data_IF_149374292845
#
_entry.id   IF_149374292845
#
_cell.length_a   1.000
_cell.length_b   1.000
_cell.length_c   1.000
_cell.angle_alpha   90.00
_cell.angle_beta   90.00
_cell.angle_gamma   90.00
#
_symmetry.space_group_name_H-M   'P 1'
#
loop_
_entity.id
_entity.type
_entity.pdbx_description
1 polymer ?
#
# COMPACT_ATOMS: atom_id res chain seq x y z
N UNK A 1 -39.80 10.73 -12.33
CA UNK A 1 -38.09 11.35 -12.85
C UNK A 1 -37.60 10.20 -13.98
N UNK A 2 -37.06 10.48 -15.15
CA UNK A 2 -36.80 9.44 -16.35
C UNK A 2 -34.92 9.77 -15.98
N UNK A 3 -33.99 8.80 -16.01
CA UNK A 3 -32.52 9.04 -15.84
C UNK A 3 -32.35 9.68 -17.25
N UNK A 4 -31.81 10.48 -17.22
CA UNK A 4 -31.54 11.40 -18.13
C UNK A 4 -29.76 11.54 -18.34
N UNK A 5 -29.25 10.69 -19.07
CA UNK A 5 -27.23 10.85 -19.27
C UNK A 5 -27.36 11.70 -20.13
N UNK A 6 -26.39 13.10 -19.28
CA UNK A 6 -25.93 14.10 -20.13
C UNK A 6 -24.51 13.97 -20.10
N UNK A 7 -23.35 13.85 -21.30
CA UNK A 7 -22.27 13.25 -21.22
C UNK A 7 -21.70 14.81 -21.24
N UNK A 8 -20.31 14.75 -20.27
CA UNK A 8 -19.89 16.06 -19.32
C UNK A 8 -19.57 17.34 -20.11
N UNK A 9 -20.25 18.06 -20.10
CA UNK A 9 -19.56 19.61 -20.06
C UNK A 9 -18.74 19.70 -18.33
N UNK A 10 -19.30 18.93 -17.00
CA UNK A 10 -18.66 18.92 -15.94
C UNK A 10 -18.61 17.55 -15.18
N UNK A 11 -18.08 17.98 -14.72
CA UNK A 11 -17.20 16.64 -13.42
C UNK A 11 -18.08 17.34 -12.55
N UNK A 12 -18.72 16.72 -11.37
CA UNK A 12 -19.27 16.97 -10.30
C UNK A 12 -18.92 17.50 -9.09
N UNK A 13 -19.26 17.84 -7.90
CA UNK A 13 -19.06 18.21 -6.52
C UNK A 13 -17.35 17.34 -6.33
N UNK A 14 -16.90 16.25 -6.41
CA UNK A 14 -15.56 15.61 -6.44
C UNK A 14 -15.05 15.42 -7.72
N UNK A 15 -13.72 15.97 -8.13
CA UNK A 15 -13.17 16.23 -9.14
C UNK A 15 -12.30 15.44 -9.31
N UNK A 16 -11.57 14.13 -9.96
CA UNK A 16 -10.26 13.37 -9.61
C UNK A 16 -9.35 14.60 -10.85
N UNK A 17 -9.41 15.55 -10.99
CA UNK A 17 -8.60 16.48 -12.13
C UNK A 17 -7.59 17.10 -10.86
N UNK A 18 -6.33 17.02 -10.73
CA UNK A 18 -5.66 17.50 -9.32
C UNK A 18 -5.46 19.00 -9.74
N UNK A 19 -5.02 19.23 -8.68
CA UNK A 19 -4.96 21.39 -8.89
C UNK A 19 -6.77 22.29 -8.18
N UNK A 20 -6.16 23.10 -7.90
CA UNK A 20 -7.39 23.90 -7.89
C UNK A 20 -9.38 23.46 -7.74
N UNK A 21 -8.62 22.67 -8.59
CA UNK A 21 -10.48 21.62 -8.57
C UNK A 21 -10.88 21.14 -8.02
N UNK A 22 -9.66 20.76 -6.78
CA UNK A 22 -10.32 20.06 -5.77
C UNK A 22 -10.61 20.78 -4.64
N UNK A 23 -10.16 21.99 -4.09
CA UNK A 23 -10.92 22.99 -3.35
C UNK A 23 -11.69 23.73 -3.58
N UNK A 24 -13.14 23.39 -2.81
CA UNK A 24 -14.62 24.09 -2.82
C UNK A 24 -15.59 23.57 -3.30
N UNK A 25 -15.21 22.05 -3.75
CA UNK A 25 -16.89 21.58 -4.40
C UNK A 25 -17.27 21.66 -5.77
N UNK A 26 -15.89 23.24 -6.30
CA UNK A 26 -16.18 23.15 -7.59
C UNK A 26 -16.78 22.24 -8.40
N UNK A 27 -17.53 22.31 -9.25
CA UNK A 27 -17.72 21.57 -11.09
C UNK A 27 -16.32 21.61 -11.70
N UNK A 28 -15.94 21.01 -12.22
CA UNK A 28 -14.73 20.93 -13.13
C UNK A 28 -15.31 20.83 -14.52
N UNK A 29 -15.53 21.52 -15.24
CA UNK A 29 -15.37 21.76 -16.63
C UNK A 29 -14.17 20.70 -17.37
N UNK A 30 -15.09 19.88 -18.74
CA UNK A 30 -14.64 19.45 -19.47
C UNK A 30 -14.97 19.41 -20.71
N UNK A 31 -13.54 19.83 -21.59
CA UNK A 31 -13.70 20.01 -22.67
C UNK A 31 -13.42 19.05 -23.69
N UNK A 32 -13.99 18.87 -24.64
CA UNK A 32 -13.80 17.85 -25.88
C UNK A 32 -12.52 18.72 -27.03
N UNK A 33 -11.42 17.82 -27.47
CA UNK A 33 -10.66 18.18 -28.42
C UNK A 33 -11.42 19.33 -29.52
N UNK A 34 -11.34 20.37 -29.87
CA UNK A 34 -11.76 21.91 -30.91
C UNK A 34 -10.98 20.79 -31.96
N UNK A 35 -11.02 19.67 -33.00
CA UNK A 35 -10.37 19.85 -34.25
C UNK A 35 -11.27 18.54 -35.21
N UNK A 36 -11.13 19.05 -36.72
CA UNK A 36 -12.26 19.23 -37.46
C UNK A 36 -12.10 17.22 -37.53
N UNK A 37 -13.19 17.02 -37.84
CA UNK A 37 -13.44 15.34 -37.86
C UNK A 37 -13.43 14.36 -36.43
N UNK A 38 -13.22 15.28 -35.42
CA UNK A 38 -13.56 14.52 -33.88
C UNK A 38 -14.87 13.99 -33.90
N UNK A 39 -15.12 12.90 -33.56
CA UNK A 39 -16.31 12.16 -33.04
C UNK A 39 -15.87 11.18 -31.95
N UNK A 40 -17.06 11.00 -31.18
CA UNK A 40 -16.93 10.38 -30.24
C UNK A 40 -18.33 9.62 -29.89
N UNK A 41 -18.32 7.92 -29.23
CA UNK A 41 -19.33 6.98 -29.33
C UNK A 41 -19.40 6.49 -27.46
N UNK A 42 -20.56 6.89 -27.23
CA UNK A 42 -20.43 6.16 -25.44
C UNK A 42 -21.87 5.18 -25.06
N UNK A 43 -21.43 4.36 -24.28
CA UNK A 43 -22.06 3.35 -24.04
C UNK A 43 -22.52 3.69 -22.82
N UNK A 44 -23.48 3.66 -22.18
CA UNK A 44 -23.60 3.64 -20.17
C UNK A 44 -24.34 1.92 -20.03
N UNK A 45 -23.97 1.49 -19.28
CA UNK A 45 -24.46 0.48 -18.32
C UNK A 45 -25.47 1.10 -16.87
N UNK A 46 -26.20 0.90 -16.83
CA UNK A 46 -27.55 1.47 -15.56
C UNK A 46 -28.08 0.25 -15.09
N UNK A 47 -27.10 -0.64 -13.66
CA UNK A 47 -27.69 -1.58 -12.95
C UNK A 47 -28.15 -1.02 -12.03
N UNK A 48 -29.38 -1.71 -11.99
CA UNK A 48 -30.12 -1.81 -10.80
C UNK A 48 -30.23 -2.95 -10.31
N UNK A 49 -30.24 -3.33 -9.05
CA UNK A 49 -29.58 -4.99 -8.22
C UNK A 49 -29.52 -4.66 -6.65
N UNK A 50 -30.75 -5.29 -5.97
CA UNK A 50 -30.63 -5.80 -4.75
C UNK A 50 -29.82 -6.85 -3.98
N UNK A 51 -29.01 -6.73 -3.28
CA UNK A 51 -28.30 -7.73 -2.52
C UNK A 51 -28.42 -8.16 -1.45
N UNK A 52 -28.67 -9.50 -0.45
CA UNK A 52 -28.39 -9.47 0.64
C UNK A 52 -27.64 -9.37 1.59
N UNK A 53 -26.07 -8.82 1.08
CA UNK A 53 -25.35 -8.11 1.91
C UNK A 53 -24.14 -7.12 0.93
N UNK A 54 -23.65 -6.84 2.06
CA UNK A 54 -22.54 -5.59 0.61
C UNK A 54 -21.29 -6.83 -0.10
N UNK A 55 -20.83 -7.59 0.61
CA UNK A 55 -19.87 -8.30 -0.47
C UNK A 55 -20.47 -9.04 -1.16
N UNK A 56 -21.89 -9.51 -1.43
CA UNK A 56 -22.63 -9.71 -2.40
C UNK A 56 -22.83 -8.56 -3.57
N UNK A 57 -22.82 -7.19 -2.81
CA UNK A 57 -23.11 -6.23 -3.66
C UNK A 57 -21.76 -6.00 -4.68
N UNK A 58 -20.62 -6.37 -3.73
CA UNK A 58 -19.13 -5.62 -4.68
C UNK A 58 -19.02 -6.95 -5.84
N UNK A 59 -19.20 -8.31 -5.26
CA UNK A 59 -19.21 -8.95 -6.28
C UNK A 59 -19.87 -8.97 -7.42
N UNK A 60 -21.07 -8.37 -7.41
CA UNK A 60 -22.32 -8.51 -8.43
C UNK A 60 -21.91 -7.56 -9.14
N UNK A 61 -21.79 -6.47 -8.54
CA UNK A 61 -21.15 -4.88 -9.65
C UNK A 61 -19.69 -5.53 -10.20
N UNK A 62 -18.53 -5.86 -9.74
CA UNK A 62 -17.36 -6.22 -10.42
C UNK A 62 -17.76 -7.36 -11.57
N UNK A 63 -18.56 -8.80 -11.14
CA UNK A 63 -18.73 -10.04 -12.55
C UNK A 63 -19.62 -9.09 -13.53
N UNK A 64 -20.53 -8.08 -13.00
CA UNK A 64 -20.96 -7.25 -14.63
C UNK A 64 -20.39 -6.49 -15.00
N UNK A 65 -19.58 -5.95 -14.51
CA UNK A 65 -18.11 -5.24 -15.69
C UNK A 65 -17.37 -6.04 -16.23
N UNK A 66 -16.68 -7.15 -15.44
CA UNK A 66 -15.76 -8.29 -16.10
C UNK A 66 -16.88 -8.94 -17.11
N UNK A 67 -17.92 -9.20 -16.99
CA UNK A 67 -18.25 -9.89 -18.48
C UNK A 67 -19.02 -9.32 -19.46
N UNK A 68 -18.94 -7.70 -19.06
CA UNK A 68 -19.19 -6.97 -20.03
C UNK A 68 -18.03 -6.29 -20.46
N UNK A 69 -17.09 -6.48 -20.38
CA UNK A 69 -15.65 -6.29 -20.94
C UNK A 69 -15.10 -7.53 -21.58
N UNK A 70 -15.65 -8.50 -21.22
CA UNK A 70 -14.52 -10.33 -21.52
C UNK A 70 -13.45 -9.44 -21.57
N UNK A 71 -12.45 -9.72 -20.58
CA UNK A 71 -11.19 -8.94 -20.77
C UNK A 71 -10.59 -10.89 -21.21
N UNK A 72 -9.85 -10.71 -22.23
CA UNK A 72 -8.96 -12.08 -22.87
C UNK A 72 -8.44 -12.26 -21.72
N UNK A 73 -8.40 -13.88 -21.89
CA UNK A 73 -7.36 -14.93 -21.15
C UNK A 73 -6.44 -14.80 -21.87
N UNK A 74 -5.10 -14.08 -21.02
CA UNK A 74 -3.88 -14.31 -21.61
C UNK A 74 -3.39 -15.19 -20.93
N UNK A 75 -2.63 -16.72 -21.91
CA UNK A 75 -1.98 -17.59 -20.85
C UNK A 75 -0.77 -17.07 -20.88
N UNK A 76 -0.28 -17.19 -19.65
CA UNK A 76 0.74 -16.75 -19.39
C UNK A 76 1.68 -17.85 -18.38
N UNK A 77 3.06 -18.14 -18.48
CA UNK A 77 3.84 -18.86 -17.50
C UNK A 77 3.77 -18.07 -16.04
N UNK A 78 2.50 -18.55 -15.21
CA UNK A 78 2.38 -17.78 -14.16
C UNK A 78 3.74 -18.18 -12.91
N UNK A 79 4.17 -19.17 -12.94
CA UNK A 79 5.79 -19.74 -11.96
C UNK A 79 6.96 -18.65 -12.64
N UNK A 80 6.75 -18.75 -13.78
CA UNK A 80 7.87 -17.71 -14.68
C UNK A 80 7.80 -15.85 -13.88
N UNK A 81 6.46 -15.37 -13.99
CA UNK A 81 5.94 -14.35 -13.56
C UNK A 81 6.22 -14.28 -11.95
N UNK A 82 5.84 -15.17 -11.16
CA UNK A 82 6.31 -14.94 -9.71
C UNK A 82 7.73 -14.95 -9.75
N UNK A 83 8.93 -16.06 -9.94
CA UNK A 83 9.82 -16.14 -10.36
C UNK A 83 10.75 -14.76 -10.88
N UNK A 84 10.54 -14.31 -11.72
CA UNK A 84 10.67 -12.29 -11.72
C UNK A 84 10.33 -11.82 -11.19
N UNK A 85 9.21 -11.86 -10.49
CA UNK A 85 8.93 -11.00 -10.06
C UNK A 85 9.77 -10.96 -8.04
N UNK A 86 9.94 -12.22 -7.65
CA UNK A 86 10.79 -12.84 -6.73
C UNK A 86 12.27 -11.98 -7.00
N UNK A 87 13.00 -12.21 -8.12
CA UNK A 87 13.81 -11.36 -8.61
C UNK A 87 13.98 -10.00 -8.86
N UNK A 88 12.81 -9.56 -9.19
CA UNK A 88 13.23 -8.05 -9.06
C UNK A 88 13.47 -7.57 -7.32
N UNK A 89 12.29 -8.19 -6.47
CA UNK A 89 12.48 -7.77 -4.95
C UNK A 89 13.58 -7.71 -4.67
N UNK A 90 14.35 -9.50 -5.03
CA UNK A 90 15.40 -9.39 -4.30
C UNK A 90 16.44 -8.23 -4.81
N UNK A 91 16.39 -7.79 -6.01
CA UNK A 91 17.23 -6.66 -6.65
C UNK A 91 17.41 -5.73 -6.09
N UNK A 92 15.61 -5.01 -5.81
CA UNK A 92 15.43 -3.78 -4.84
C UNK A 92 15.66 -4.06 -3.18
N UNK A 93 15.78 -5.15 -2.90
CA UNK A 93 16.13 -5.05 -1.25
C UNK A 93 17.30 -5.42 -1.34
N UNK A 94 17.90 -4.31 -1.04
CA UNK A 94 19.64 -4.00 -1.04
C UNK A 94 19.69 -3.01 -0.15
N UNK A 95 21.35 -2.84 0.04
CA UNK A 95 21.89 -1.71 0.48
C UNK A 95 21.64 -0.20 -0.18
N UNK A 96 21.17 0.79 0.61
CA UNK A 96 20.92 1.76 0.45
C UNK A 96 21.26 3.35 1.12
N UNK A 97 22.60 3.54 0.94
CA UNK A 97 23.34 4.53 1.40
C UNK A 97 23.87 3.55 3.20
N UNK A 98 23.97 2.48 3.09
CA UNK A 98 24.64 1.56 4.62
C UNK A 98 23.47 1.12 5.29
N UNK A 99 21.75 1.38 4.44
CA UNK A 99 20.98 0.77 4.93
C UNK A 99 20.78 -0.39 4.12
N UNK A 100 20.31 -1.40 4.52
CA UNK A 100 19.01 -2.13 3.61
C UNK A 100 17.95 -2.75 4.27
N UNK A 101 17.01 -2.11 2.92
CA UNK A 101 15.66 -1.73 2.68
C UNK A 101 15.19 -1.62 1.43
N UNK A 102 13.96 -1.81 1.19
CA UNK A 102 12.88 -1.72 -0.23
C UNK A 102 13.04 -0.09 -0.46
N UNK A 103 13.56 0.46 -1.45
CA UNK A 103 13.18 1.80 -1.88
C UNK A 103 11.78 2.45 -1.96
N UNK A 104 11.45 3.43 -2.34
CA UNK A 104 10.28 4.56 -2.13
C UNK A 104 9.42 4.09 -3.41
N UNK A 105 10.71 4.29 -4.00
CA UNK A 105 9.98 4.69 -5.65
C UNK A 105 11.48 4.39 -6.83
N UNK A 106 10.85 3.64 -7.97
CA UNK A 106 11.54 3.61 -9.05
C UNK A 106 10.97 3.70 -10.10
N UNK A 107 11.72 4.18 -11.48
CA UNK A 107 11.06 4.44 -12.39
C UNK A 107 11.13 3.21 -13.51
N UNK A 108 9.93 3.36 -14.32
CA UNK A 108 9.53 2.07 -14.90
C UNK A 108 10.17 3.02 -16.74
N UNK A 109 10.62 2.05 -17.33
CA UNK A 109 10.98 0.25 -17.13
C UNK A 109 12.50 0.57 -17.00
N UNK A 110 13.06 1.38 -16.51
CA UNK A 110 14.49 1.61 -16.45
C UNK A 110 14.70 0.64 -14.85
N UNK A 111 13.85 0.72 -13.67
CA UNK A 111 14.20 0.38 -12.36
C UNK A 111 15.53 1.52 -11.74
N UNK A 112 15.21 2.62 -12.28
CA UNK A 112 16.43 3.52 -11.81
C UNK A 112 15.43 3.95 -9.88
N UNK A 113 16.10 3.60 -9.02
CA UNK A 113 15.44 4.30 -7.70
C UNK A 113 15.63 5.77 -7.99
N UNK A 114 14.67 6.28 -7.31
CA UNK A 114 14.83 7.89 -7.06
C UNK A 114 14.21 8.58 -5.92
N UNK A 115 13.89 7.77 -4.96
CA UNK A 115 13.82 8.24 -3.68
C UNK A 115 14.10 6.63 -3.14
N UNK A 116 14.67 6.76 -2.23
CA UNK A 116 15.63 5.94 -1.67
C UNK A 116 15.19 5.54 -0.03
N UNK A 117 14.17 6.80 1.09
CA UNK A 117 12.99 6.82 1.47
C UNK A 117 12.70 5.18 1.73
N UNK A 118 12.09 4.75 2.92
CA UNK A 118 11.42 3.69 3.39
C UNK A 118 10.46 3.62 4.04
N UNK A 119 9.60 3.02 3.84
CA UNK A 119 7.92 3.17 3.93
C UNK A 119 7.30 1.71 4.63
N UNK A 120 7.02 2.09 6.05
CA UNK A 120 7.26 0.23 6.69
C UNK A 120 5.89 -0.43 5.76
N UNK A 121 4.81 0.18 5.17
CA UNK A 121 3.56 -0.25 4.39
C UNK A 121 2.86 0.69 3.33
N UNK A 122 1.81 0.57 3.29
CA UNK A 122 1.02 1.20 2.03
C UNK A 122 1.93 1.42 0.96
N UNK A 123 2.30 2.58 0.51
CA UNK A 123 2.68 2.46 -1.10
C UNK A 123 4.65 1.90 -0.98
N UNK A 124 4.84 2.40 0.43
CA UNK A 124 6.63 1.74 0.37
C UNK A 124 6.45 -0.03 0.37
N UNK A 125 5.58 -0.25 0.78
CA UNK A 125 5.60 -1.89 1.10
C UNK A 125 6.87 -2.40 1.64
N UNK A 126 7.68 -2.12 2.57
CA UNK A 126 8.92 -2.30 3.17
C UNK A 126 9.03 -4.23 3.47
N UNK A 127 8.30 -3.69 4.84
CA UNK A 127 7.72 -5.04 5.19
C UNK A 127 7.06 -6.14 4.73
N UNK A 128 6.19 -6.05 4.24
CA UNK A 128 5.15 -6.95 3.10
C UNK A 128 6.38 -7.56 2.28
N UNK A 129 7.22 -6.58 1.69
CA UNK A 129 7.80 -6.87 0.28
C UNK A 129 9.04 -7.76 0.87
N UNK A 130 9.78 -7.37 2.18
CA UNK A 130 10.68 -8.17 2.99
C UNK A 130 10.06 -10.01 3.59
N UNK A 131 8.61 -9.73 3.90
CA UNK A 131 8.30 -10.70 4.14
C UNK A 131 7.98 -12.29 2.98
N UNK A 132 7.43 -11.42 1.71
CA UNK A 132 7.88 -12.33 0.44
C UNK A 132 8.76 -12.77 0.11
N UNK A 133 9.70 -12.06 0.34
CA UNK A 133 11.26 -12.47 -0.05
C UNK A 133 11.66 -13.10 0.89
N UNK A 134 11.62 -13.13 2.57
CA UNK A 134 12.13 -13.98 3.16
C UNK A 134 11.20 -15.50 2.79
N UNK A 135 9.77 -15.64 2.55
CA UNK A 135 9.02 -16.47 2.71
C UNK A 135 9.92 -17.55 1.45
N UNK A 136 10.09 -16.71 0.38
CA UNK A 136 10.59 -17.61 -1.25
C UNK A 136 12.27 -17.77 -1.03
N UNK A 137 12.73 -17.07 -0.41
CA UNK A 137 13.85 -17.39 0.01
C UNK A 137 14.26 -18.14 1.08
N UNK A 138 13.76 -18.56 1.87
CA UNK A 138 14.02 -19.92 2.90
C UNK A 138 12.99 -21.43 2.23
N UNK A 139 12.24 -21.50 1.08
CA UNK A 139 12.09 -22.25 0.20
C UNK A 139 12.85 -22.39 -0.66
N UNK A 140 13.72 -21.32 -1.21
CA UNK A 140 14.93 -21.64 -2.58
C UNK A 140 16.21 -22.36 -1.37
N UNK A 141 16.44 -21.66 -1.10
CA UNK A 141 17.82 -21.59 0.19
C UNK A 141 18.81 -20.25 -0.20
N UNK A 142 18.03 -19.43 -0.41
CA UNK A 142 18.97 -18.26 -0.94
C UNK A 142 19.15 -17.49 0.32
N UNK A 143 20.20 -17.73 0.97
CA UNK A 143 20.51 -17.08 2.53
C UNK A 143 20.95 -16.00 2.05
N UNK A 144 21.74 -14.82 0.60
CA UNK A 144 21.70 -13.76 0.89
C UNK A 144 20.52 -13.01 1.12
N UNK A 145 19.91 -13.26 -0.01
CA UNK A 145 17.93 -12.98 0.27
C UNK A 145 17.45 -13.14 1.44
N UNK A 146 17.60 -14.15 2.31
CA UNK A 146 17.24 -14.42 3.97
C UNK A 146 17.66 -13.14 4.65
N UNK A 147 18.82 -13.08 4.52
CA UNK A 147 19.89 -12.62 5.39
C UNK A 147 19.13 -10.43 5.20
N UNK A 148 18.83 -9.96 3.84
CA UNK A 148 18.84 -9.17 3.66
C UNK A 148 17.10 -8.86 4.23
N UNK A 149 16.42 -9.81 3.82
CA UNK A 149 14.82 -9.47 4.41
C UNK A 149 14.60 -9.74 6.26
N UNK A 150 15.53 -10.54 6.97
CA UNK A 150 15.70 -10.35 7.91
C UNK A 150 15.96 -8.96 9.03
N UNK A 151 17.43 -8.39 7.66
CA UNK A 151 17.42 -7.03 8.14
C UNK A 151 16.49 -5.73 8.50
N UNK A 152 16.01 -6.08 7.30
CA UNK A 152 14.44 -4.89 6.80
C UNK A 152 13.79 -5.19 8.21
N UNK A 153 13.53 -6.34 8.49
CA UNK A 153 12.38 -6.82 9.73
C UNK A 153 12.68 -6.24 10.90
N UNK A 154 14.53 -6.40 10.94
CA UNK A 154 14.69 -6.58 12.60
C UNK A 154 15.12 -4.89 12.69
N UNK A 155 15.59 -4.28 11.62
CA UNK A 155 15.43 -2.84 11.36
C UNK A 155 14.24 -2.00 11.89
N UNK A 156 13.09 -2.47 11.73
CA UNK A 156 11.57 -1.78 11.94
C UNK A 156 11.20 -2.04 13.40
N UNK A 157 11.58 -3.37 13.44
CA UNK A 157 11.01 -4.11 14.87
C UNK A 157 11.81 -3.50 15.98
N UNK A 158 12.88 -2.70 15.75
CA UNK A 158 13.64 -2.33 16.84
C UNK A 158 13.73 -0.55 17.25
N UNK A 159 13.82 -0.19 15.90
CA UNK A 159 13.92 1.35 15.48
C UNK A 159 12.88 2.17 15.50
N UNK A 160 11.74 1.62 15.27
CA UNK A 160 10.20 2.16 14.90
C UNK A 160 9.38 3.01 15.90
N UNK A 161 9.42 2.38 17.14
CA UNK A 161 8.00 2.21 18.05
C UNK A 161 8.56 3.26 19.21
N UNK A 162 7.69 3.99 19.13
CA UNK A 162 7.89 5.59 20.28
C UNK A 162 7.18 4.65 21.39
N UNK A 163 7.60 5.61 22.67
CA UNK A 163 7.18 5.10 24.24
C UNK A 163 5.73 5.14 24.31
N UNK A 164 4.62 5.87 23.13
CA UNK A 164 3.72 5.74 23.55
C UNK A 164 2.68 3.98 22.56
N UNK A 165 3.88 3.60 22.44
CA UNK A 165 3.30 2.30 21.44
C UNK A 165 3.13 2.61 19.61
N UNK A 166 3.35 3.56 18.80
CA UNK A 166 2.99 3.85 18.07
C UNK A 166 3.91 4.26 17.06
N UNK A 167 4.28 3.38 15.98
CA UNK A 167 5.64 3.24 14.95
C UNK A 167 5.54 4.45 14.01
N UNK A 168 6.80 5.05 14.32
CA UNK A 168 7.28 6.21 13.21
C UNK A 168 7.10 4.73 11.77
N UNK A 169 6.93 5.84 10.91
CA UNK A 169 6.25 4.49 9.69
C UNK A 169 7.15 5.03 8.37
N UNK A 170 7.89 6.19 8.20
CA UNK A 170 8.48 6.84 7.36
C UNK A 170 9.93 6.92 7.74
N UNK A 171 10.96 6.21 7.35
CA UNK A 171 12.63 6.66 7.41
C UNK A 171 13.43 7.00 6.10
N UNK A 172 14.14 8.07 6.46
CA UNK A 172 14.42 9.11 5.24
C UNK A 172 16.10 8.69 5.36
N UNK A 173 16.05 7.80 4.40
CA UNK A 173 18.10 7.57 4.04
C UNK A 173 18.32 8.54 2.67
N UNK A 174 19.51 9.23 2.88
CA UNK A 174 20.20 10.49 2.06
C UNK A 174 21.55 10.00 1.71
N UNK A 175 21.03 10.78 0.17
CA UNK A 175 22.51 9.91 -0.72
C UNK A 175 24.04 10.39 0.35
N UNK A 176 24.19 11.34 1.23
CA UNK A 176 24.96 11.15 1.72
C UNK A 176 25.34 10.66 3.01
N UNK A 177 24.41 9.02 2.95
CA UNK A 177 24.28 8.14 4.24
C UNK A 177 23.98 9.11 5.31
N UNK A 178 22.85 9.97 6.00
CA UNK A 178 22.54 10.48 6.69
C UNK A 178 21.52 10.02 6.84
N UNK A 179 20.35 9.44 7.68
CA UNK A 179 18.63 9.23 7.77
C UNK A 179 18.08 9.99 9.07
N UNK A 180 16.81 9.89 8.75
CA UNK A 180 16.48 10.94 9.59
C UNK A 180 15.22 10.22 9.65
N UNK A 181 14.00 9.97 10.81
CA UNK A 181 12.43 9.60 10.35
C UNK A 181 12.06 11.38 10.42
N UNK A 182 11.00 10.83 9.16
CA UNK A 182 10.41 11.47 7.85
C UNK A 182 8.98 12.21 9.56
N UNK A 183 9.13 13.65 9.51
CA UNK A 183 8.42 14.17 10.30
C UNK A 183 6.77 14.55 9.20
N UNK A 184 6.00 12.77 10.18
CA UNK A 184 5.26 12.44 9.59
C UNK A 184 4.35 11.43 10.65
N UNK A 185 3.03 11.81 10.30
CA UNK A 185 2.34 11.37 11.37
C UNK A 185 1.90 9.33 11.29
N UNK A 186 1.57 8.67 12.02
CA UNK A 186 1.19 7.68 12.13
C UNK A 186 -0.35 7.75 11.70
N UNK A 187 -0.08 7.21 9.89
CA UNK A 187 -1.27 6.91 9.42
C UNK A 187 -1.24 5.08 9.71
N UNK A 188 -2.84 5.18 10.14
CA UNK A 188 -3.65 3.35 10.42
C UNK A 188 -3.64 2.58 9.31
N UNK A 189 -2.91 2.90 8.37
CA UNK A 189 -3.16 2.33 7.48
C UNK A 189 -2.00 2.08 6.44
N UNK A 190 -0.56 2.75 7.25
CA UNK A 190 0.96 2.46 6.92
C UNK A 190 1.20 1.82 7.98
N UNK A 191 0.97 2.00 8.92
CA UNK A 191 1.17 1.10 10.40
C UNK A 191 0.73 -0.05 9.82
N UNK A 192 -0.95 -0.52 10.04
CA UNK A 192 -0.98 -1.85 9.65
C UNK A 192 -0.67 -2.56 8.88
N UNK A 193 -0.90 -1.62 7.60
CA UNK A 193 -0.19 -2.79 6.27
C UNK A 193 1.11 -3.21 6.67
N UNK A 194 2.24 -2.26 7.42
CA UNK A 194 3.17 -2.44 7.60
C UNK A 194 3.55 -3.78 8.74
N UNK A 195 2.79 -3.69 9.52
CA UNK A 195 2.52 -4.41 10.76
C UNK A 195 1.93 -6.00 10.59
N UNK A 196 1.38 -6.35 9.40
CA UNK A 196 0.74 -7.30 8.90
C UNK A 196 1.88 -7.93 8.07
N UNK A 197 2.72 -7.55 7.56
CA UNK A 197 3.62 -7.70 6.96
C UNK A 197 5.10 -7.92 7.91
N UNK A 198 4.83 -7.74 9.04
CA UNK A 198 5.87 -8.21 9.98
C UNK A 198 5.67 -9.32 10.60
N UNK A 199 4.19 -9.72 10.67
CA UNK A 199 3.05 -10.73 11.78
C UNK A 199 3.46 -12.14 10.84
N UNK A 200 3.59 -11.82 8.87
CA UNK A 200 3.85 -12.71 7.93
C UNK A 200 5.28 -12.98 8.41
N UNK A 201 6.14 -12.05 8.55
CA UNK A 201 7.39 -12.35 8.41
C UNK A 201 7.77 -13.52 9.49
N UNK A 202 7.48 -13.28 10.96
CA UNK A 202 7.15 -13.87 12.30
C UNK A 202 7.04 -15.36 11.46
N UNK A 203 6.00 -15.47 11.27
CA UNK A 203 5.10 -16.58 11.28
C UNK A 203 5.63 -17.09 10.40
N UNK A 204 6.48 -16.96 9.06
CA UNK A 204 7.02 -17.97 8.31
C UNK A 204 8.35 -18.07 8.98
N UNK A 205 9.21 -17.32 9.83
CA UNK A 205 10.58 -18.14 10.37
C UNK A 205 10.35 -19.23 11.28
N UNK A 206 8.95 -19.23 12.23
CA UNK A 206 8.43 -20.15 12.69
C UNK A 206 8.24 -21.14 12.25
N UNK A 207 7.16 -21.18 11.37
CA UNK A 207 7.01 -22.52 10.60
C UNK A 207 8.42 -23.05 10.07
N UNK A 208 9.83 -22.39 10.12
CA UNK A 208 10.67 -22.68 9.73
C UNK A 208 11.82 -23.14 10.53
N UNK A 209 11.41 -23.25 11.96
CA UNK A 209 11.84 -23.70 13.17
C UNK A 209 12.63 -22.31 13.52
N UNK A 210 12.74 -21.29 13.46
CA UNK A 210 13.55 -20.36 13.55
C UNK A 210 12.39 -19.32 14.72
N UNK A 211 13.02 -18.82 16.02
CA UNK A 211 11.93 -17.99 16.52
C UNK A 211 12.37 -16.40 16.28
N UNK A 212 11.33 -15.49 16.68
CA UNK A 212 11.66 -14.13 16.23
C UNK A 212 10.92 -13.30 17.06
N UNK A 213 11.44 -13.41 18.69
CA UNK A 213 10.43 -13.26 19.57
C UNK A 213 10.34 -11.91 19.59
N UNK A 214 11.35 -11.11 19.69
CA UNK A 214 11.24 -9.17 18.84
C UNK A 214 10.49 -9.01 18.19
N UNK A 215 10.31 -9.29 16.95
CA UNK A 215 9.23 -9.39 15.83
C UNK A 215 7.52 -9.17 16.17
N UNK A 216 7.38 -10.67 16.80
CA UNK A 216 6.36 -10.98 17.64
C UNK A 216 5.85 -9.87 18.22
N UNK A 217 6.87 -9.56 19.33
CA UNK A 217 6.81 -8.08 20.61
C UNK A 217 6.83 -7.15 20.08
N UNK A 218 7.06 -6.08 18.45
CA UNK A 218 6.75 -5.67 18.39
C UNK A 218 5.03 -5.37 17.62
N UNK A 219 4.83 -6.36 17.12
CA UNK A 219 3.71 -6.07 16.72
C UNK A 219 2.38 -6.63 17.40
N UNK A 220 2.64 -6.67 18.76
CA UNK A 220 2.04 -6.93 19.97
C UNK A 220 1.90 -5.33 20.81
N UNK A 221 3.10 -5.09 20.95
CA UNK A 221 3.26 -3.60 21.37
C UNK A 221 2.00 -2.98 20.72
N UNK A 222 2.23 -2.67 19.52
CA UNK A 222 1.24 -1.96 18.48
C UNK A 222 -0.13 -2.33 18.62
N UNK A 223 -0.46 -3.96 18.41
CA UNK A 223 -2.01 -4.34 19.12
C UNK A 223 -2.58 -3.45 20.72
N UNK A 224 -1.43 -4.04 21.43
CA UNK A 224 -2.04 -3.52 22.89
C UNK A 224 -2.42 -2.10 22.56
N UNK A 225 -1.78 -1.03 22.17
CA UNK A 225 -1.56 0.29 22.13
C UNK A 225 -2.87 0.82 21.30
N UNK A 226 -3.29 0.14 19.71
CA UNK A 226 -4.47 0.36 18.99
C UNK A 226 -5.52 0.10 19.84
N UNK A 227 -5.78 -0.99 20.64
CA UNK A 227 -6.83 -1.66 21.95
C UNK A 227 -7.26 -0.23 22.39
N UNK A 228 -6.31 0.37 23.13
CA UNK A 228 -6.69 1.59 24.00
C UNK A 228 -6.95 2.60 22.89
N UNK A 229 -6.48 3.14 21.78
CA UNK A 229 -6.89 3.75 20.86
C UNK A 229 -8.24 3.94 19.96
N UNK A 230 -9.12 2.91 20.32
CA UNK A 230 -10.37 2.44 19.77
C UNK A 230 -11.59 3.58 20.48
N UNK A 231 -12.13 4.57 19.52
CA UNK A 231 -12.99 5.27 19.82
C UNK A 231 -14.68 4.17 20.49
N UNK A 232 -15.39 5.24 21.15
CA UNK A 232 -16.35 4.27 21.88
C UNK A 232 -17.36 3.88 20.70
N UNK A 233 -17.51 3.64 19.51
CA UNK A 233 -18.25 3.32 18.54
C UNK A 233 -17.80 2.15 18.00
N UNK A 234 -16.33 1.57 18.00
CA UNK A 234 -15.43 0.69 17.23
C UNK A 234 -14.66 1.21 16.39
N UNK A 235 -14.82 2.53 16.29
CA UNK A 235 -14.00 3.17 14.71
C UNK A 235 -12.31 3.61 15.19
N UNK A 236 -11.54 4.28 14.43
CA UNK A 236 -10.28 4.56 14.62
C UNK A 236 -10.09 5.86 13.44
N UNK A 237 -9.12 7.07 14.66
CA UNK A 237 -8.63 7.82 13.61
C UNK A 237 -7.68 7.65 12.45
N UNK A 238 -7.96 8.29 11.86
CA UNK A 238 -7.34 8.03 10.25
C UNK A 238 -5.27 8.57 10.18
N UNK A 239 -5.42 9.04 11.23
CA UNK A 239 -3.81 9.44 11.76
C UNK A 239 -3.30 9.72 13.38
N UNK A 240 -2.37 9.11 13.52
CA UNK A 240 -2.10 9.39 15.30
C UNK A 240 -0.63 10.01 15.53
N UNK A 241 -0.65 11.13 15.85
CA UNK A 241 0.89 11.44 16.97
C UNK A 241 1.35 10.98 17.00
N UNK A 242 3.04 11.08 17.23
CA UNK A 242 4.09 10.16 17.91
C UNK A 242 3.66 9.46 19.52
N UNK A 243 2.77 10.93 19.77
CA UNK A 243 2.33 10.52 21.44
C UNK A 243 1.11 9.91 21.33
N UNK A 244 0.59 9.48 20.53
CA UNK A 244 -0.27 8.83 20.18
C UNK A 244 -1.59 9.21 20.04
N UNK A 245 -2.11 10.36 19.95
CA UNK A 245 -3.07 11.07 19.95
C UNK A 245 -3.73 11.60 18.64
N UNK A 246 -5.02 11.58 18.55
CA UNK A 246 -5.40 11.66 17.02
C UNK A 246 -5.23 12.85 16.63
N UNK A 247 -4.82 13.52 15.28
CA UNK A 247 -4.80 14.58 14.74
C UNK A 247 -5.74 14.95 13.86
N UNK A 248 -6.13 13.87 13.08
CA UNK A 248 -7.68 13.46 12.14
C UNK A 248 -8.73 13.15 13.15
N UNK A 249 -9.44 13.29 14.04
CA UNK A 249 -10.84 12.49 14.38
C UNK A 249 -11.60 12.39 13.35
N UNK A 250 -12.03 11.22 13.15
CA UNK A 250 -13.24 10.79 12.72
C UNK A 250 -14.56 11.17 12.51
#
# INVERSE_FOLDING_TARGET
>A
PAPTFQFPGTEGERTYICGASVQGNRWAYRSHPVRAGFSQRYRLLLQLSRTPDFPAAVRGAWRAVYDLQDPPVIPCDLAKVYRDGMALLAADIHEYHGVISVPFAAVVPGGEVVDTSSQMGFVGQALPAAALLLQNSLETGDADSVSHACEVVDFWAHNCVTPAGVPRTWYDIHPDGRTTWRDYHTFLRVACDGLDGALHAWDVMRRHGQDRPEWLAFCRRYGDWLVGAQSADGSYAREYDLDGQPVNPA
#
